data_IF_204352915561
#
_entry.id   IF_204352915561
#
_cell.length_a   1.000
_cell.length_b   1.000
_cell.length_c   1.000
_cell.angle_alpha   90.00
_cell.angle_beta   90.00
_cell.angle_gamma   90.00
#
_symmetry.space_group_name_H-M   'P 1'
#
loop_
_entity.id
_entity.type
_entity.pdbx_description
1 polymer ?
#
# COMPACT_ATOMS: atom_id res chain seq x y z
N UNK A 1 -2.38 -14.48 -38.68
CA UNK A 1 -2.20 -13.16 -37.75
C UNK A 1 -2.97 -13.50 -36.50
N UNK A 2 -4.12 -13.13 -36.77
CA UNK A 2 -5.79 -13.62 -36.23
C UNK A 2 -5.82 -14.42 -35.37
N UNK A 3 -5.39 -15.77 -35.47
CA UNK A 3 -5.95 -17.24 -34.92
C UNK A 3 -5.00 -17.40 -33.50
N UNK A 4 -3.89 -16.52 -33.72
CA UNK A 4 -3.10 -16.39 -32.48
C UNK A 4 -2.87 -15.81 -31.65
N UNK A 5 -3.62 -14.06 -32.28
CA UNK A 5 -4.11 -13.13 -31.34
C UNK A 5 -5.08 -13.79 -30.14
N UNK A 6 -6.21 -14.60 -31.09
CA UNK A 6 -7.18 -15.02 -30.38
C UNK A 6 -6.99 -16.26 -29.07
N UNK A 7 -5.81 -17.07 -29.34
CA UNK A 7 -5.24 -18.18 -28.14
C UNK A 7 -4.65 -17.45 -27.57
N UNK A 8 -4.08 -16.32 -27.46
CA UNK A 8 -3.16 -15.42 -26.77
C UNK A 8 -4.21 -14.74 -25.77
N UNK A 9 -4.77 -14.17 -26.21
CA UNK A 9 -6.63 -13.63 -25.43
C UNK A 9 -7.11 -14.61 -24.83
N UNK A 10 -7.07 -15.74 -25.08
CA UNK A 10 -8.34 -16.76 -24.35
C UNK A 10 -6.92 -17.17 -23.51
N UNK A 11 -5.62 -17.33 -23.38
CA UNK A 11 -4.68 -18.06 -22.72
C UNK A 11 -4.60 -16.94 -21.55
N UNK A 12 -4.46 -15.54 -21.83
CA UNK A 12 -4.45 -14.20 -20.75
C UNK A 12 -5.79 -14.15 -19.87
N UNK A 13 -6.67 -14.95 -20.75
CA UNK A 13 -7.85 -14.45 -19.80
C UNK A 13 -8.45 -15.72 -18.85
N UNK A 14 -8.25 -16.83 -19.25
CA UNK A 14 -7.85 -18.21 -18.11
C UNK A 14 -6.89 -17.93 -17.10
N UNK A 15 -5.51 -16.69 -17.19
CA UNK A 15 -5.00 -16.36 -16.00
C UNK A 15 -5.64 -15.77 -15.24
N UNK A 16 -6.67 -15.61 -15.13
CA UNK A 16 -7.63 -14.52 -14.27
C UNK A 16 -8.35 -15.07 -13.06
N UNK A 17 -8.64 -15.84 -13.55
CA UNK A 17 -9.48 -17.08 -12.45
C UNK A 17 -9.09 -17.36 -11.53
N UNK A 18 -7.75 -17.25 -10.71
CA UNK A 18 -7.18 -17.41 -9.51
C UNK A 18 -7.60 -16.03 -8.47
N UNK A 19 -9.22 -16.25 -7.88
CA UNK A 19 -9.85 -15.39 -7.22
C UNK A 19 -9.19 -15.96 -5.94
N UNK A 20 -7.96 -15.36 -4.95
CA UNK A 20 -7.23 -15.82 -4.32
C UNK A 20 -7.99 -15.06 -3.50
N UNK A 21 -9.17 -15.11 -2.71
CA UNK A 21 -9.90 -14.41 -1.56
C UNK A 21 -8.46 -14.63 -0.04
N UNK A 22 -7.91 -13.41 -0.36
CA UNK A 22 -7.20 -12.80 0.77
C UNK A 22 -8.14 -11.90 1.58
N UNK A 23 -8.49 -12.90 2.89
CA UNK A 23 -8.91 -12.03 3.92
C UNK A 23 -8.18 -11.10 4.15
N UNK A 24 -8.32 -9.57 4.26
CA UNK A 24 -7.75 -8.51 5.27
C UNK A 24 -8.25 -8.57 6.74
N UNK A 25 -7.72 -9.33 7.22
CA UNK A 25 -7.36 -9.06 8.93
C UNK A 25 -7.01 -7.31 9.04
N UNK A 26 -8.29 -6.83 8.89
CA UNK A 26 -7.76 -5.12 8.84
C UNK A 26 -8.57 -5.08 10.56
N UNK A 27 -7.87 -4.75 11.65
CA UNK A 27 -8.44 -4.24 12.91
C UNK A 27 -8.68 -5.67 13.60
N UNK A 28 -7.47 -5.81 14.82
CA UNK A 28 -7.11 -6.65 16.17
C UNK A 28 -7.43 -5.52 17.17
N UNK A 29 -8.27 -4.80 17.57
CA UNK A 29 -8.76 -4.32 18.02
C UNK A 29 -9.72 -5.05 19.63
N UNK A 30 -9.58 -5.10 20.20
CA UNK A 30 -9.88 -6.22 21.42
C UNK A 30 -10.88 -5.48 22.23
N UNK A 31 -12.21 -5.63 21.28
CA UNK A 31 -13.26 -5.27 21.72
C UNK A 31 -13.71 -6.55 22.83
N UNK A 32 -14.12 -5.74 24.22
CA UNK A 32 -14.43 -6.69 25.26
C UNK A 32 -15.28 -7.79 25.05
N UNK A 33 -14.99 -8.97 25.65
CA UNK A 33 -15.77 -10.32 26.17
C UNK A 33 -17.57 -10.49 25.69
N UNK A 34 -17.60 -9.92 24.84
CA UNK A 34 -19.36 -10.43 24.16
C UNK A 34 -19.53 -10.12 22.52
N UNK A 35 -19.10 -10.92 22.12
CA UNK A 35 -19.49 -11.22 20.89
C UNK A 35 -18.35 -12.42 20.52
N UNK A 36 -19.42 -13.24 20.73
CA UNK A 36 -19.73 -14.55 20.09
C UNK A 36 -19.30 -14.78 18.32
N UNK A 37 -18.64 -14.26 17.84
CA UNK A 37 -18.50 -14.10 16.14
C UNK A 37 -16.91 -13.97 16.39
N UNK A 38 -16.20 -14.68 16.57
CA UNK A 38 -14.86 -15.73 16.17
C UNK A 38 -14.96 -16.62 15.11
N UNK A 39 -14.69 -15.67 13.48
CA UNK A 39 -14.59 -16.27 12.72
C UNK A 39 -13.49 -17.68 12.98
N UNK A 40 -13.98 -18.75 12.32
CA UNK A 40 -13.34 -19.38 13.26
C UNK A 40 -12.19 -20.03 11.75
N UNK A 41 -10.97 -19.43 12.50
CA UNK A 41 -9.48 -19.36 11.93
C UNK A 41 -9.26 -20.67 11.41
N UNK A 42 -8.61 -21.86 10.48
CA UNK A 42 -7.95 -23.01 10.44
C UNK A 42 -6.64 -23.01 10.89
N UNK A 43 -5.82 -21.51 10.66
CA UNK A 43 -4.60 -21.64 11.31
C UNK A 43 -4.77 -20.63 12.74
N UNK A 44 -5.19 -20.74 13.49
CA UNK A 44 -5.26 -20.14 14.73
C UNK A 44 -3.91 -20.16 15.58
N UNK A 45 -3.41 -21.36 15.59
CA UNK A 45 -2.33 -22.03 16.35
C UNK A 45 -0.65 -21.07 15.62
N UNK A 46 -0.75 -21.38 14.35
CA UNK A 46 0.32 -20.68 13.31
C UNK A 46 0.28 -18.85 13.63
N UNK A 47 -1.31 -18.71 13.38
CA UNK A 47 -1.34 -17.20 13.52
C UNK A 47 -0.42 -16.84 14.97
N UNK A 48 -1.55 -17.16 16.38
CA UNK A 48 -1.22 -17.08 17.23
C UNK A 48 0.46 -16.91 17.59
N UNK A 49 1.14 -18.07 17.12
CA UNK A 49 2.78 -18.40 17.34
C UNK A 49 3.89 -17.05 16.27
N UNK A 50 2.99 -17.29 15.15
CA UNK A 50 4.07 -15.76 14.54
C UNK A 50 4.04 -14.18 14.80
N UNK A 51 2.16 -14.14 15.83
CA UNK A 51 1.97 -12.97 16.90
C UNK A 51 2.99 -13.05 18.01
N UNK A 52 3.47 -13.87 18.68
CA UNK A 52 4.14 -13.93 19.85
C UNK A 52 5.70 -13.38 19.37
N UNK A 53 5.81 -14.04 17.83
CA UNK A 53 7.40 -14.00 17.34
C UNK A 53 7.64 -12.39 16.81
N UNK A 54 6.64 -11.84 16.58
CA UNK A 54 6.52 -9.96 16.08
C UNK A 54 6.60 -9.87 17.50
N UNK A 55 5.76 -9.68 18.09
CA UNK A 55 5.62 -9.25 19.46
C UNK A 55 6.79 -9.10 20.22
N UNK A 56 7.87 -10.58 20.15
CA UNK A 56 9.23 -10.21 20.76
C UNK A 56 9.69 -9.79 19.57
N UNK A 57 10.51 -9.46 18.24
CA UNK A 57 10.83 -8.96 17.26
C UNK A 57 10.44 -7.12 17.86
N UNK A 58 9.26 -6.70 18.01
CA UNK A 58 8.95 -5.86 18.06
C UNK A 58 9.22 -4.76 19.32
N UNK A 59 9.43 -5.36 20.39
CA UNK A 59 9.78 -4.72 22.12
C UNK A 59 11.20 -4.82 21.90
N UNK A 60 11.92 -6.18 21.01
CA UNK A 60 13.74 -6.07 20.84
C UNK A 60 14.15 -4.91 20.12
N UNK A 61 13.48 -5.49 18.66
CA UNK A 61 14.65 -4.35 17.87
C UNK A 61 13.39 -3.12 17.25
N UNK A 62 12.34 -3.36 16.98
CA UNK A 62 11.47 -2.22 15.89
C UNK A 62 11.02 -1.03 16.88
N UNK A 63 10.83 -1.43 18.36
CA UNK A 63 10.53 -0.45 19.61
C UNK A 63 11.32 0.50 19.43
N UNK A 64 12.40 -0.10 19.75
CA UNK A 64 13.59 0.79 20.25
C UNK A 64 14.06 1.54 19.05
N UNK A 65 14.62 1.11 17.82
CA UNK A 65 14.77 1.70 16.31
C UNK A 65 13.62 2.94 16.26
N UNK A 66 12.50 2.08 16.36
CA UNK A 66 11.54 3.91 16.36
C UNK A 66 11.61 4.79 17.21
N UNK A 67 11.94 4.59 18.31
CA UNK A 67 12.21 5.50 19.25
C UNK A 67 13.45 6.35 19.12
N UNK A 68 14.14 5.59 18.53
CA UNK A 68 15.54 6.30 17.74
C UNK A 68 15.06 7.15 16.90
N UNK A 69 14.47 6.96 16.13
CA UNK A 69 13.99 7.73 14.67
C UNK A 69 12.83 8.73 15.11
N UNK A 70 12.16 8.57 16.25
CA UNK A 70 11.05 9.41 16.26
C UNK A 70 11.98 10.63 17.31
N UNK A 71 12.89 10.31 17.88
CA UNK A 71 14.06 11.32 18.34
C UNK A 71 14.72 12.35 17.69
N UNK A 72 14.33 11.73 16.28
CA UNK A 72 15.14 12.78 14.77
C UNK A 72 14.23 14.36 14.98
N UNK A 73 14.72 15.14 14.66
CA UNK A 73 14.04 16.73 14.40
C UNK A 73 12.68 16.26 13.23
N UNK A 74 11.71 17.09 13.37
CA UNK A 74 10.19 17.09 12.50
C UNK A 74 10.84 17.48 10.99
N UNK A 75 11.65 18.10 10.71
CA UNK A 75 11.87 18.15 9.10
C UNK A 75 12.42 16.93 8.34
N UNK A 76 13.54 16.54 9.49
CA UNK A 76 13.96 15.32 8.42
C UNK A 76 12.91 14.34 8.70
N UNK A 77 12.02 13.37 10.01
CA UNK A 77 11.08 12.39 9.72
C UNK A 77 10.03 13.29 8.59
N UNK A 78 10.03 14.91 8.32
CA UNK A 78 8.88 14.58 7.48
C UNK A 78 9.25 14.15 5.76
N UNK A 79 10.77 14.96 5.24
CA UNK A 79 10.95 14.59 4.17
C UNK A 79 10.77 13.11 4.04
N UNK A 80 11.76 12.11 4.70
CA UNK A 80 11.50 10.60 4.73
C UNK A 80 9.82 10.19 4.58
N UNK A 81 8.79 10.75 5.29
CA UNK A 81 7.74 10.89 4.82
C UNK A 81 7.16 11.24 3.30
N UNK A 82 7.72 11.97 3.36
CA UNK A 82 7.14 12.69 1.55
C UNK A 82 7.77 12.19 0.68
N UNK A 83 9.30 11.68 0.65
CA UNK A 83 10.22 10.79 -0.39
C UNK A 83 9.40 9.26 -0.42
N UNK A 84 8.90 8.66 0.97
CA UNK A 84 8.50 7.52 0.99
C UNK A 84 6.95 7.45 0.14
N UNK A 85 6.30 8.39 0.64
CA UNK A 85 5.22 8.27 -0.05
C UNK A 85 5.44 9.13 -1.96
N UNK A 86 6.11 9.54 -1.97
CA UNK A 86 6.59 10.14 -3.53
C UNK A 86 6.73 8.75 -4.42
N UNK A 87 7.39 7.97 -3.46
CA UNK A 87 7.74 6.41 -4.35
C UNK A 87 6.89 5.47 -4.42
N UNK A 88 5.87 5.47 -2.98
CA UNK A 88 4.13 4.85 -3.41
C UNK A 88 3.49 5.39 -3.98
N UNK A 89 3.68 6.81 -4.75
CA UNK A 89 2.50 7.02 -5.96
C UNK A 89 2.68 6.74 -7.07
N UNK A 90 4.02 5.76 -7.53
CA UNK A 90 4.00 5.21 -8.37
C UNK A 90 3.11 3.72 -8.40
N UNK A 91 3.29 2.87 -6.83
CA UNK A 91 2.33 1.83 -7.24
C UNK A 91 0.71 2.36 -7.56
N UNK A 92 0.41 3.43 -6.45
CA UNK A 92 -0.84 4.67 -6.92
C UNK A 92 -1.56 4.36 -8.27
N UNK A 93 -0.40 5.17 -8.86
CA UNK A 93 -0.41 5.57 -10.12
C UNK A 93 -0.88 4.19 -11.26
N UNK A 94 0.16 3.00 -10.68
CA UNK A 94 -0.65 1.72 -11.40
C UNK A 94 -1.98 1.05 -10.95
N UNK A 95 -2.52 1.20 -10.12
CA UNK A 95 -3.58 1.06 -9.69
C UNK A 95 -4.49 1.93 -10.26
N UNK A 96 -4.58 2.99 -9.94
CA UNK A 96 -5.67 4.10 -10.54
C UNK A 96 -5.88 4.02 -12.39
N UNK A 97 -4.85 3.05 -12.96
CA UNK A 97 -4.57 3.12 -14.26
C UNK A 97 -5.75 1.47 -14.35
N UNK A 98 -5.01 0.36 -13.51
CA UNK A 98 -6.27 -0.63 -13.40
C UNK A 98 -7.53 -0.56 -13.18
N UNK A 99 -7.52 0.57 -12.17
CA UNK A 99 -8.86 1.04 -11.88
C UNK A 99 -9.82 1.62 -12.69
N UNK A 100 -8.96 2.06 -13.95
CA UNK A 100 -9.93 3.15 -14.52
C UNK A 100 -9.51 4.20 -14.47
N UNK A 101 -9.51 4.86 -13.33
CA UNK A 101 -9.15 6.15 -12.75
C UNK A 101 -8.44 6.95 -13.80
N UNK A 102 -8.30 7.33 -15.14
CA UNK A 102 -7.80 8.03 -15.84
C UNK A 102 -6.77 9.71 -14.98
N UNK A 103 -7.95 10.00 -14.51
CA UNK A 103 -7.86 11.29 -13.90
C UNK A 103 -6.90 11.58 -12.50
N UNK A 104 -7.04 10.11 -11.81
CA UNK A 104 -6.40 10.29 -10.50
C UNK A 104 -5.05 9.89 -11.10
N UNK A 105 -4.48 9.15 -12.40
CA UNK A 105 -3.71 8.70 -12.09
C UNK A 105 -2.49 9.56 -12.95
N UNK A 106 -3.63 10.45 -13.94
CA UNK A 106 -2.73 11.92 -14.40
C UNK A 106 -1.93 13.14 -13.38
N UNK A 107 -2.95 13.33 -11.96
CA UNK A 107 -2.83 13.77 -10.91
C UNK A 107 -1.52 12.90 -10.22
N UNK A 108 -1.11 11.77 -10.40
CA UNK A 108 -0.31 11.28 -9.69
C UNK A 108 0.77 10.81 -10.22
N UNK A 109 0.44 10.55 -11.53
CA UNK A 109 2.20 11.15 -12.58
C UNK A 109 2.46 12.16 -12.17
N UNK A 110 1.66 13.20 -12.45
CA UNK A 110 2.17 14.91 -12.62
C UNK A 110 2.89 15.18 -10.89
N UNK A 111 2.36 14.25 -9.53
CA UNK A 111 2.80 14.59 -8.46
C UNK A 111 4.09 13.96 -8.73
N UNK A 112 4.77 12.93 -9.43
CA UNK A 112 5.49 12.11 -9.26
C UNK A 112 6.66 12.69 -9.91
N UNK A 113 6.56 13.22 -11.13
CA UNK A 113 7.28 14.00 -11.73
C UNK A 113 8.01 15.32 -11.30
N UNK A 114 6.99 16.08 -10.86
CA UNK A 114 6.98 17.57 -10.45
C UNK A 114 7.53 16.98 -8.70
N UNK A 115 7.35 16.03 -7.48
CA UNK A 115 8.16 16.02 -7.14
C UNK A 115 9.45 15.31 -6.67
N UNK A 116 9.88 14.24 -7.58
CA UNK A 116 10.86 13.67 -7.73
C UNK A 116 12.40 14.80 -8.71
N UNK A 117 11.63 15.55 -9.04
CA UNK A 117 12.39 16.60 -10.22
C UNK A 117 12.85 17.88 -9.22
N UNK A 118 11.82 18.98 -8.94
CA UNK A 118 11.74 20.09 -8.22
C UNK A 118 11.81 20.00 -6.96
N UNK A 119 10.74 18.22 -6.72
CA UNK A 119 11.06 18.17 -5.18
C UNK A 119 12.03 17.42 -4.61
N UNK A 120 13.30 17.33 -5.67
CA UNK A 120 14.70 16.62 -4.85
C UNK A 120 14.25 15.08 -4.36
N UNK A 121 13.75 14.28 -5.22
CA UNK A 121 13.64 13.23 -5.12
C UNK A 121 11.85 12.65 -4.31
N UNK A 122 11.45 14.09 -4.31
CA UNK A 122 10.08 13.65 -3.02
C UNK A 122 10.50 13.90 -1.88
N UNK A 123 11.89 14.38 -1.23
CA UNK A 123 11.68 14.84 0.01
C UNK A 123 11.04 16.43 0.13
N UNK A 124 10.91 17.07 -1.09
CA UNK A 124 9.39 18.16 -0.57
C UNK A 124 8.76 18.02 -1.87
N UNK A 125 7.27 18.61 -1.46
CA UNK A 125 6.14 18.42 -2.36
C UNK A 125 5.59 20.13 -3.01
N UNK A 126 6.47 20.50 -4.11
CA UNK A 126 6.15 21.46 -4.55
C UNK A 126 5.03 21.21 -5.52
N UNK A 127 4.71 19.97 -5.78
CA UNK A 127 3.28 19.40 -6.93
C UNK A 127 1.66 20.10 -6.09
N UNK A 128 2.19 20.05 -4.94
CA UNK A 128 0.46 20.50 -3.80
C UNK A 128 0.68 22.01 -4.12
N UNK A 129 1.88 22.91 -3.98
CA UNK A 129 1.49 23.83 -4.52
C UNK A 129 1.59 24.38 -5.46
N UNK A 130 1.55 23.45 -6.76
CA UNK A 130 1.20 23.89 -8.20
C UNK A 130 -0.19 23.36 -8.20
N UNK A 131 -1.50 23.40 -7.25
CA UNK A 131 -2.74 22.63 -7.78
C UNK A 131 -2.79 21.26 -7.60
N UNK A 132 -1.47 20.51 -7.72
CA UNK A 132 -1.63 18.93 -8.19
C UNK A 132 -1.96 18.64 -6.39
N UNK A 133 -3.34 18.22 -6.02
CA UNK A 133 -3.74 17.75 -4.99
C UNK A 133 -3.36 16.24 -4.66
N UNK A 134 -2.95 16.09 -3.17
CA UNK A 134 -3.02 14.58 -3.03
C UNK A 134 -4.47 14.00 -3.08
N UNK A 135 -4.87 12.66 -3.64
CA UNK A 135 -6.15 12.56 -4.41
C UNK A 135 -6.26 10.72 -3.28
N UNK A 136 -4.85 10.72 -2.30
CA UNK A 136 -5.30 9.42 -1.81
C UNK A 136 -4.52 8.89 -2.74
N UNK A 137 -4.12 7.29 -1.94
CA UNK A 137 -2.99 6.14 -2.08
C UNK A 137 -3.90 4.94 -2.39
N UNK A 138 -3.92 4.52 -3.59
CA UNK A 138 -4.47 3.16 -4.41
C UNK A 138 -3.34 1.74 -4.18
N UNK A 139 -3.86 0.74 -3.58
CA UNK A 139 -3.44 -0.37 -3.96
C UNK A 139 -3.90 -1.49 -4.69
N UNK A 140 -3.06 -2.49 -4.69
CA UNK A 140 -3.76 -3.76 -5.39
C UNK A 140 -5.05 -4.49 -4.74
N UNK A 141 -5.27 -4.32 -3.35
CA UNK A 141 -5.99 -5.03 -3.01
C UNK A 141 -7.43 -4.58 -2.82
N UNK A 142 -7.59 -2.88 -3.38
CA UNK A 142 -8.68 -2.37 -3.63
C UNK A 142 -8.51 -2.32 -5.30
N UNK A 143 -8.08 -2.59 -6.03
CA UNK A 143 -7.93 -2.93 -7.09
C UNK A 143 -8.88 -4.74 -7.49
N UNK A 144 -8.07 -5.26 -6.99
CA UNK A 144 -8.98 -6.68 -6.75
C UNK A 144 -10.03 -6.76 -6.19
N UNK A 145 -10.46 -6.13 -5.52
CA UNK A 145 -11.60 -6.08 -4.16
C UNK A 145 -13.33 -5.80 -5.04
#
# INVERSE_FOLDING_TARGET
MIRKIIYISIFALLLQTNVVSAGTTGSEELKGSDSQDTASECFEGVSRAMFKLNHGLDKVIFEPVAKGYRALPVPIRKATGNFTDNLRSLLTLSNNVLQGEFLRAGNNAARFGINTTAGILGIFDPATKLGFEDQGKEDFGQTLG
#
